data_IF_789159849714
#
_entry.id   IF_789159849714
#
_cell.length_a   1.000
_cell.length_b   1.000
_cell.length_c   1.000
_cell.angle_alpha   90.00
_cell.angle_beta   90.00
_cell.angle_gamma   90.00
#
_symmetry.space_group_name_H-M   'P 1'
#
loop_
_entity.id
_entity.type
_entity.pdbx_description
1 polymer ?
#
# COMPACT_ATOMS: atom_id res chain seq x y z
N UNK A 1 -16.47 12.71 -2.64
CA UNK A 1 -16.99 11.36 -1.84
C UNK A 1 -15.89 10.32 -1.64
N UNK A 2 -14.95 10.35 -1.50
CA UNK A 2 -13.96 9.08 -1.20
C UNK A 2 -13.09 9.00 -0.31
N UNK A 3 -13.11 9.94 0.68
CA UNK A 3 -12.60 10.04 2.17
C UNK A 3 -12.63 8.74 3.01
N UNK A 4 -13.54 7.82 2.85
CA UNK A 4 -13.97 6.71 4.21
C UNK A 4 -14.06 5.08 3.28
N UNK A 5 -13.24 5.07 2.08
CA UNK A 5 -13.21 3.26 1.33
C UNK A 5 -12.21 2.85 1.94
N UNK A 6 -11.96 1.49 1.79
CA UNK A 6 -10.62 0.69 1.97
C UNK A 6 -10.05 0.87 0.49
N UNK A 7 -9.08 0.91 0.49
CA UNK A 7 -8.04 0.44 -0.83
C UNK A 7 -7.43 -0.84 -0.79
N UNK A 8 -7.03 -1.51 -1.86
CA UNK A 8 -6.31 -2.22 -2.19
C UNK A 8 -5.08 -1.48 -2.91
N UNK A 9 -3.68 -1.89 -2.63
CA UNK A 9 -2.69 -1.29 -3.39
C UNK A 9 -2.43 -2.40 -3.97
N UNK A 10 -2.07 -3.11 -5.50
CA UNK A 10 -0.99 -3.74 -6.51
C UNK A 10 0.38 -3.01 -6.12
N UNK A 11 1.07 -3.65 -6.11
CA UNK A 11 2.61 -3.41 -6.83
C UNK A 11 2.87 -4.09 -8.16
N UNK A 12 2.87 -3.30 -9.22
CA UNK A 12 2.88 -4.25 -10.37
C UNK A 12 4.38 -4.17 -11.16
N UNK A 13 5.21 -3.62 -10.91
CA UNK A 13 6.92 -3.45 -10.65
C UNK A 13 7.55 -2.87 -10.14
N UNK A 14 8.53 -3.22 -9.28
CA UNK A 14 9.37 -2.35 -8.45
C UNK A 14 9.38 -3.36 -6.67
N UNK A 15 9.69 -2.50 -5.50
CA UNK A 15 10.26 -3.20 -4.58
C UNK A 15 9.89 -2.16 -4.19
N UNK A 16 9.31 -1.94 -2.42
CA UNK A 16 8.95 -1.16 -1.33
C UNK A 16 8.63 -1.66 -0.15
N UNK A 17 9.35 -0.86 0.70
CA UNK A 17 8.38 -0.83 2.76
C UNK A 17 7.68 -0.38 2.68
N UNK A 18 6.78 -1.38 3.17
CA UNK A 18 5.26 0.06 3.71
C UNK A 18 5.37 -0.51 5.22
N UNK A 19 5.22 0.59 6.25
CA UNK A 19 4.34 0.58 7.29
C UNK A 19 3.41 0.83 7.63
N UNK A 20 2.42 -0.53 8.02
CA UNK A 20 0.86 0.06 7.99
C UNK A 20 0.42 0.55 9.05
N UNK A 21 -0.65 0.67 9.73
CA UNK A 21 -1.06 1.47 10.89
C UNK A 21 -1.09 0.27 11.76
N UNK A 22 -0.70 0.95 13.22
CA UNK A 22 -1.26 -0.18 14.48
C UNK A 22 0.02 -1.55 14.24
N UNK A 23 1.48 -1.22 13.14
CA UNK A 23 2.58 -2.12 13.02
C UNK A 23 3.79 -0.97 13.48
N UNK A 24 4.47 -1.67 14.08
CA UNK A 24 6.14 -0.73 14.45
C UNK A 24 6.93 -1.77 12.94
N UNK A 25 6.55 -2.41 12.07
CA UNK A 25 7.30 -3.60 11.93
C UNK A 25 7.61 -3.22 10.16
N UNK A 26 8.22 -3.01 9.30
CA UNK A 26 8.29 -2.52 8.32
C UNK A 26 7.94 -3.90 7.13
N UNK A 27 6.84 -3.73 6.65
CA UNK A 27 6.63 -5.28 5.20
C UNK A 27 7.32 -4.59 4.19
N UNK A 28 8.08 -5.51 2.98
CA UNK A 28 8.46 -5.58 2.21
C UNK A 28 7.90 -5.74 0.88
N UNK A 29 7.13 -5.38 -0.18
CA UNK A 29 6.46 -5.80 -1.02
C UNK A 29 7.15 -5.45 -2.37
N UNK A 30 6.94 -6.44 -3.31
CA UNK A 30 7.73 -6.54 -4.77
C UNK A 30 6.67 -6.66 -5.76
N UNK A 31 6.76 -6.44 -7.04
CA UNK A 31 5.79 -6.80 -8.23
C UNK A 31 5.01 -8.33 -8.09
N UNK A 32 3.67 -8.24 -8.32
CA UNK A 32 3.02 -9.43 -7.87
C UNK A 32 2.25 -9.40 -6.63
N UNK A 33 2.46 -8.59 -6.01
CA UNK A 33 1.78 -8.49 -3.86
C UNK A 33 1.07 -7.70 -4.40
N UNK A 34 0.71 -7.48 -3.36
CA UNK A 34 -0.80 -6.46 -2.98
C UNK A 34 -0.91 -6.22 -1.11
N UNK A 35 -1.65 -5.25 -0.85
CA UNK A 35 -1.87 -4.84 0.57
C UNK A 35 -3.22 -3.73 0.78
N UNK A 36 -3.91 -4.08 2.01
CA UNK A 36 -4.92 -3.21 1.96
C UNK A 36 -4.69 -2.48 2.84
N UNK A 37 -5.48 -1.16 2.74
CA UNK A 37 -5.25 -0.25 3.45
C UNK A 37 -6.69 0.35 4.19
N UNK A 38 -6.69 0.19 5.32
CA UNK A 38 -8.29 0.99 6.07
C UNK A 38 -8.91 2.17 5.30
N UNK A 39 -10.00 2.61 5.28
CA UNK A 39 -10.00 4.05 5.56
C UNK A 39 -9.72 4.68 6.39
N UNK A 40 -9.73 5.93 6.00
CA UNK A 40 -9.00 6.76 7.62
C UNK A 40 -8.14 6.45 8.26
N UNK A 41 -6.82 5.74 7.45
CA UNK A 41 -5.85 5.23 7.61
C UNK A 41 -4.35 6.02 7.20
N UNK A 42 -3.48 6.05 7.64
CA UNK A 42 -2.72 6.44 6.86
C UNK A 42 -1.19 5.61 7.20
N UNK A 43 -0.40 5.21 6.24
CA UNK A 43 0.77 4.31 6.47
C UNK A 43 2.16 5.34 5.72
N UNK A 44 3.11 4.13 5.88
CA UNK A 44 4.60 5.04 5.46
C UNK A 44 5.16 3.89 4.31
N UNK A 45 5.53 4.73 3.69
CA UNK A 45 6.25 3.95 2.03
C UNK A 45 8.01 3.98 2.77
N UNK A 46 8.46 3.25 2.13
CA UNK A 46 10.00 3.29 1.75
C UNK A 46 10.17 2.93 0.35
N UNK A 47 10.66 3.85 -0.34
CA UNK A 47 10.58 3.14 -2.01
C UNK A 47 11.84 2.85 -2.49
N UNK A 48 12.24 1.22 -2.40
CA UNK A 48 13.64 1.18 -2.31
C UNK A 48 14.08 0.78 -4.36
N UNK A 49 13.22 0.83 -5.17
CA UNK A 49 13.28 1.25 -6.74
C UNK A 49 11.49 1.40 -7.04
N UNK A 50 12.28 2.09 -8.64
CA UNK A 50 11.56 2.76 -9.09
C UNK A 50 9.77 1.57 -9.17
N UNK A 51 9.06 2.20 -8.46
CA UNK A 51 8.14 1.54 -8.16
C UNK A 51 6.19 1.53 -9.36
N UNK A 52 6.16 0.53 -9.69
CA UNK A 52 4.87 1.05 -10.61
C UNK A 52 3.16 0.37 -9.73
N UNK A 53 2.63 0.88 -9.14
CA UNK A 53 1.56 0.65 -8.64
C UNK A 53 0.26 0.84 -8.87
N UNK A 54 -1.06 0.12 -8.82
CA UNK A 54 -1.81 0.27 -9.11
C UNK A 54 -2.92 0.41 -7.37
N UNK A 55 -3.72 1.55 -7.46
CA UNK A 55 -5.02 1.56 -6.31
C UNK A 55 -6.31 1.62 -6.58
N UNK A 56 -6.58 0.72 -6.28
CA UNK A 56 -8.41 -0.05 -6.28
C UNK A 56 -8.97 0.19 -4.72
N UNK A 57 -10.20 1.44 -4.94
CA UNK A 57 -11.48 1.33 -4.00
C UNK A 57 -12.48 0.99 -4.00
N UNK A 58 -12.05 0.12 -2.78
CA UNK A 58 -13.67 -0.80 -2.57
C UNK A 58 -14.72 0.14 -1.85
N UNK A 59 -15.70 -0.22 -3.16
CA UNK A 59 -17.48 0.58 -2.67
C UNK A 59 -17.46 -0.02 -1.16
#
# INVERSE_FOLDING_TARGET
>A
MSEFTNVIMEILAGTLDVLLPGTNDWQTFSGGDQFEVAANSKFELKVRELTDYCCSYLD
#
